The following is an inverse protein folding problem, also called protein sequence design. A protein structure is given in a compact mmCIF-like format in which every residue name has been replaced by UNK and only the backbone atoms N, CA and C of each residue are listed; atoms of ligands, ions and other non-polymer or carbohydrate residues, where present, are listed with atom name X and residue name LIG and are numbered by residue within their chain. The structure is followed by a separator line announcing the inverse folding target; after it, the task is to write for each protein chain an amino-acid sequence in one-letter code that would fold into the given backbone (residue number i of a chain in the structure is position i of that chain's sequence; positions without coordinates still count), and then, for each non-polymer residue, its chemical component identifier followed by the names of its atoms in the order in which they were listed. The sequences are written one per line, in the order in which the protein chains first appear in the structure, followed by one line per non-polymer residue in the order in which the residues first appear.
data_IF_077925136513
#
_entry.id   IF_077925136513
#
_cell.length_a   1.000
_cell.length_b   1.000
_cell.length_c   1.000
_cell.angle_alpha   90.00
_cell.angle_beta   90.00
_cell.angle_gamma   90.00
#
_symmetry.space_group_name_H-M   'P 1'
#
loop_
_entity.id
_entity.type
_entity.pdbx_description
1 polymer ?
#
# COMPACT_ATOMS: atom_id res chain seq x y z
N UNK A 1 2.42 25.75 -7.23
CA UNK A 1 2.36 24.82 -5.66
C UNK A 1 3.10 25.72 -4.55
N UNK A 2 1.94 26.52 -3.34
CA UNK A 2 2.56 27.00 -1.84
C UNK A 2 3.89 26.28 -1.47
N UNK A 3 4.44 27.01 -0.65
CA UNK A 3 5.09 26.09 0.27
C UNK A 3 4.24 25.00 0.93
N UNK A 4 3.12 25.53 1.66
CA UNK A 4 2.23 24.57 2.84
C UNK A 4 1.97 23.24 1.71
N UNK A 5 1.58 23.32 0.14
CA UNK A 5 1.08 22.23 -0.54
C UNK A 5 2.33 21.12 -0.52
N UNK A 6 3.62 22.10 -0.85
CA UNK A 6 5.11 21.27 -1.26
C UNK A 6 5.32 20.62 0.43
N UNK A 7 5.34 21.32 1.59
CA UNK A 7 5.22 20.55 2.35
C UNK A 7 4.45 19.42 2.57
N UNK A 8 2.96 19.26 2.28
CA UNK A 8 2.12 18.48 2.71
C UNK A 8 2.24 17.16 1.70
N UNK A 9 2.97 17.93 0.55
CA UNK A 9 3.54 16.46 -0.90
C UNK A 9 4.16 15.80 -0.27
N UNK A 10 5.16 16.31 0.75
CA UNK A 10 6.66 16.02 1.06
C UNK A 10 6.03 14.65 1.87
N UNK A 11 5.58 15.64 2.29
CA UNK A 11 4.92 14.62 4.30
C UNK A 11 3.95 12.92 3.28
N UNK A 12 3.34 13.37 2.48
CA UNK A 12 2.61 12.03 1.84
C UNK A 12 3.38 11.04 1.11
N UNK A 13 4.47 11.59 0.52
CA UNK A 13 5.55 10.91 -0.13
C UNK A 13 6.04 10.10 1.05
N UNK A 14 6.53 10.53 2.11
CA UNK A 14 7.38 9.78 3.52
C UNK A 14 5.79 9.29 3.89
N UNK A 15 5.07 9.05 3.70
CA UNK A 15 3.61 8.18 4.36
C UNK A 15 3.66 7.16 3.90
N UNK A 16 3.89 7.33 2.16
CA UNK A 16 3.97 6.21 1.19
C UNK A 16 5.36 5.53 1.71
N UNK A 17 6.11 6.08 1.61
CA UNK A 17 7.68 5.72 1.79
C UNK A 17 7.47 4.28 3.39
N UNK A 18 6.71 4.56 4.44
CA UNK A 18 6.51 4.02 5.58
C UNK A 18 5.54 2.48 5.41
N UNK A 19 4.77 3.26 4.28
CA UNK A 19 3.74 2.13 3.99
C UNK A 19 4.46 0.77 3.21
N UNK A 20 5.31 1.18 2.25
CA UNK A 20 5.89 0.23 1.85
C UNK A 20 6.39 -0.63 2.67
N UNK A 21 7.38 -0.07 3.51
CA UNK A 21 8.62 -0.02 4.36
C UNK A 21 7.92 -1.54 5.39
N UNK A 22 6.25 -0.97 5.76
CA UNK A 22 5.61 -1.40 6.73
C UNK A 22 5.33 -2.78 6.37
N UNK A 23 5.10 -3.27 4.76
CA UNK A 23 4.54 -4.50 4.60
C UNK A 23 6.00 -5.07 4.17
N UNK A 24 6.89 -4.87 3.55
CA UNK A 24 8.26 -5.48 2.91
C UNK A 24 8.77 -6.12 4.61
N UNK A 25 9.16 -5.30 5.69
CA UNK A 25 9.49 -5.52 7.29
C UNK A 25 8.74 -6.06 8.09
N UNK A 26 7.13 -6.67 7.28
CA UNK A 26 6.51 -7.23 8.27
C UNK A 26 5.69 -6.36 9.45
N UNK A 27 6.29 -4.86 9.52
CA UNK A 27 5.64 -4.48 10.66
C UNK A 27 4.45 -3.98 10.98
N UNK A 28 4.11 -4.39 11.30
CA UNK A 28 2.66 -4.00 11.54
C UNK A 28 1.78 -2.92 11.84
N UNK A 29 2.67 -2.45 12.87
CA UNK A 29 1.96 -1.32 13.73
C UNK A 29 2.39 -0.13 12.74
N UNK A 30 3.61 0.07 12.58
CA UNK A 30 3.76 0.78 11.06
C UNK A 30 3.18 0.89 10.45
N UNK A 31 2.76 -0.45 9.74
CA UNK A 31 1.13 -0.27 8.92
C UNK A 31 0.04 0.44 9.54
N UNK A 32 -0.18 -0.25 10.22
CA UNK A 32 -1.74 0.47 11.37
C UNK A 32 -1.52 1.93 11.16
N UNK A 33 -0.02 2.57 11.90
CA UNK A 33 -0.18 3.95 11.87
C UNK A 33 0.18 4.83 10.46
N UNK A 34 -0.10 4.36 9.21
CA UNK A 34 -0.41 4.92 7.89
C UNK A 34 -2.22 5.57 7.88
N UNK A 35 -2.79 4.61 8.44
CA UNK A 35 -3.73 4.50 7.94
C UNK A 35 -5.18 5.28 9.68
N UNK A 36 -5.93 6.28 9.36
CA UNK A 36 -7.21 6.18 9.91
C UNK A 36 -7.62 5.36 10.55
N UNK A 37 -7.95 5.09 11.34
CA UNK A 37 -8.97 4.21 12.41
C UNK A 37 -10.08 3.51 12.12
N UNK A 38 -10.23 3.97 11.20
CA UNK A 38 -12.19 3.87 10.13
C UNK A 38 -11.53 3.17 8.76
N UNK A 39 -10.24 3.54 8.73
CA UNK A 39 -10.06 3.27 7.30
C UNK A 39 -10.27 1.86 6.22
N UNK A 40 -10.65 1.88 4.89
CA UNK A 40 -11.26 1.31 4.39
C UNK A 40 -10.07 0.67 3.39
N UNK A 41 -9.51 -0.58 3.43
CA UNK A 41 -8.54 -0.83 2.79
C UNK A 41 -9.09 -1.66 1.42
N UNK A 42 -8.95 -1.68 0.25
CA UNK A 42 -9.29 -3.10 -1.20
C UNK A 42 -7.99 -3.67 -1.57
N UNK A 43 -7.93 -4.60 -1.40
CA UNK A 43 -6.56 -5.46 -2.06
C UNK A 43 -7.55 -6.62 -2.96
N UNK A 44 -8.47 -6.68 -3.15
CA UNK A 44 -9.13 -7.96 -3.98
C UNK A 44 -8.57 -7.73 -5.36
N UNK A 45 -7.80 -6.89 -5.80
CA UNK A 45 -7.40 -6.56 -7.34
C UNK A 45 -6.44 -7.76 -7.37
N UNK A 46 -5.48 -7.98 -6.61
CA UNK A 46 -3.98 -9.15 -6.25
C UNK A 46 -4.71 -10.54 -5.70
N UNK A 47 -6.22 -10.32 -5.31
CA UNK A 47 -6.53 -11.50 -4.55
C UNK A 47 -6.36 -11.42 -3.13
N UNK A 48 -6.03 -10.31 -2.72
CA UNK A 48 -6.55 -10.11 -1.18
C UNK A 48 -7.61 -9.70 -0.67
N UNK A 49 -7.64 -9.21 0.50
CA UNK A 49 -8.73 -9.06 1.73
C UNK A 49 -9.20 -7.43 1.14
N UNK A 50 -10.78 -7.03 1.45
CA UNK A 50 -10.99 -5.83 1.34
C UNK A 50 -11.35 -5.97 2.71
N UNK A 51 -11.68 -4.52 3.46
CA UNK A 51 -12.22 -4.11 5.14
C UNK A 51 -11.65 -3.57 5.83
N UNK A 52 -11.98 -3.20 6.90
CA UNK A 52 -11.44 -2.19 7.68
C UNK A 52 -9.72 -2.14 8.08
N UNK A 53 -9.11 -1.30 8.54
CA UNK A 53 -7.48 -1.30 8.90
C UNK A 53 -7.28 -2.58 9.55
N UNK A 54 -7.47 -2.36 11.28
CA UNK A 54 -7.37 -3.95 12.16
C UNK A 54 -8.05 -5.21 11.24
N UNK A 55 -9.27 -5.36 10.46
CA UNK A 55 -9.43 -6.68 9.92
C UNK A 55 -8.26 -6.68 8.82
N UNK A 56 -8.05 -5.86 7.76
CA UNK A 56 -7.06 -5.97 7.24
C UNK A 56 -5.32 -6.27 7.50
N UNK A 57 -4.86 -5.68 8.58
CA UNK A 57 -4.14 -5.79 9.68
C UNK A 57 -3.86 -7.66 9.64
N UNK A 58 -5.04 -8.06 10.60
CA UNK A 58 -4.76 -9.22 10.91
C UNK A 58 -4.99 -10.32 9.89
N UNK A 59 -5.54 -10.14 8.73
CA UNK A 59 -5.27 -10.94 7.38
C UNK A 59 -3.94 -11.31 7.02
N UNK A 60 -3.39 -9.86 6.79
CA UNK A 60 -2.00 -9.42 7.14
C UNK A 60 -0.83 -10.69 7.15
N UNK A 61 -1.33 -10.36 9.07
CA UNK A 61 0.15 -11.15 9.55
C UNK A 61 -0.51 -12.48 9.40
N UNK A 62 -1.75 -12.84 9.89
CA UNK A 62 -2.00 -14.61 9.11
C UNK A 62 -1.53 -14.74 7.86
N UNK A 63 -1.47 -13.75 6.86
CA UNK A 63 -0.72 -14.89 5.16
C UNK A 63 0.41 -14.21 4.68
N UNK A 64 0.66 -13.03 4.61
CA UNK A 64 2.21 -12.70 4.17
C UNK A 64 3.42 -12.36 5.75
N UNK A 65 2.48 -12.63 6.92
CA UNK A 65 3.09 -12.57 8.13
C UNK A 65 3.67 -14.19 8.61
N UNK A 66 3.48 -15.06 7.79
CA UNK A 66 3.62 -16.43 7.91
C UNK A 66 4.11 -17.28 6.70
N UNK A 67 4.34 -16.09 5.60
CA UNK A 67 4.99 -17.34 4.35
C UNK A 67 6.70 -16.78 4.63
N UNK A 68 7.39 -17.06 4.41
CA UNK A 68 8.58 -16.97 4.23
C UNK A 68 9.35 -16.32 2.96
N UNK A 69 8.46 -15.42 2.85
CA UNK A 69 8.96 -14.25 1.58
C UNK A 69 9.39 -13.07 1.65
N UNK A 70 10.24 -12.75 0.10
CA UNK A 70 11.20 -11.54 0.45
C UNK A 70 10.78 -10.83 -0.83
N UNK A 71 10.39 -9.26 -1.18
CA UNK A 71 10.07 -8.60 -1.59
C UNK A 71 10.12 -7.25 -1.37
N UNK A 72 9.91 -6.35 -2.24
CA UNK A 72 9.34 -4.56 -1.85
C UNK A 72 8.34 -4.45 -3.12
N UNK A 73 7.78 -3.19 -2.26
CA UNK A 73 6.60 -2.32 -2.71
C UNK A 73 7.68 -1.16 -3.33
N UNK A 74 8.15 -1.06 -4.16
CA UNK A 74 8.61 0.29 -4.90
C UNK A 74 7.34 1.54 -5.54
N UNK A 75 7.13 2.41 -4.85
CA UNK A 75 5.84 3.05 -4.60
C UNK A 75 6.31 4.58 -5.04
N UNK A 76 6.32 4.60 -6.31
CA UNK A 76 6.81 6.06 -7.45
C UNK A 76 5.62 6.58 -7.98
N UNK A 77 6.27 7.42 -8.97
CA UNK A 77 4.69 8.82 -10.07
C UNK A 77 3.96 9.05 -8.96
N UNK A 78 4.18 9.59 -8.07
CA UNK A 78 3.27 9.80 -6.78
C UNK A 78 2.41 10.94 -7.30
N UNK A 79 1.28 11.37 -6.92
CA UNK A 79 0.54 12.46 -7.62
C UNK A 79 -0.24 12.58 -6.66
N UNK A 80 -0.50 14.02 -6.53
CA UNK A 80 -1.18 14.56 -4.64
C UNK A 80 -1.97 15.62 -5.22
N UNK A 81 -3.58 15.83 -5.38
CA UNK A 81 -4.45 16.27 -5.36
C UNK A 81 -4.87 16.98 -3.94
N UNK A 82 -4.04 17.81 -3.43
CA UNK A 82 -4.95 18.60 -2.25
C UNK A 82 -5.71 19.73 -2.41
N UNK A 83 -6.91 19.64 -1.43
CA UNK A 83 -8.09 20.12 -1.20
C UNK A 83 -8.27 20.84 0.14
N UNK A 84 -7.63 21.83 0.77
CA UNK A 84 -7.36 21.70 2.66
C UNK A 84 -6.71 20.44 2.64
N UNK A 85 -7.61 20.03 4.19
CA UNK A 85 -7.12 18.86 4.88
C UNK A 85 -8.14 17.28 4.42
N UNK A 86 -7.51 17.23 2.54
CA UNK A 86 -8.00 16.14 1.92
C UNK A 86 -7.04 16.26 1.12
N UNK A 87 -6.58 15.04 0.20
CA UNK A 87 -5.90 14.72 -0.93
C UNK A 87 -5.84 13.60 -1.46
N UNK A 88 -6.51 13.22 -2.78
CA UNK A 88 -6.40 12.46 -3.52
C UNK A 88 -5.08 12.33 -3.70
N UNK A 89 -4.76 10.69 -3.76
CA UNK A 89 -4.04 10.81 -4.24
C UNK A 89 -3.52 9.10 -4.84
N UNK A 90 -2.36 9.21 -6.04
CA UNK A 90 -2.04 7.86 -6.92
C UNK A 90 -0.68 8.09 -6.72
N UNK A 91 -0.64 6.69 -6.99
CA UNK A 91 0.88 6.17 -6.60
C UNK A 91 1.04 4.98 -7.72
N UNK A 92 2.05 4.85 -8.42
CA UNK A 92 2.74 3.88 -9.03
C UNK A 92 2.99 2.82 -8.38
N UNK A 93 2.59 1.60 -8.38
CA UNK A 93 3.50 0.13 -7.43
C UNK A 93 4.38 -0.44 -8.16
N UNK A 94 5.91 -0.94 -7.74
CA UNK A 94 6.06 -2.00 -8.54
C UNK A 94 6.65 -3.04 -7.58
N UNK A 95 5.64 -4.05 -7.64
CA UNK A 95 6.43 -5.35 -6.66
C UNK A 95 7.04 -6.87 -6.55
N UNK A 96 8.34 -6.84 -6.85
CA UNK A 96 9.06 -7.91 -7.40
C UNK A 96 8.81 -8.66 -5.68
N UNK A 97 8.60 -9.81 -5.78
CA UNK A 97 8.59 -10.50 -4.61
C UNK A 97 9.19 -12.33 -5.22
N UNK A 98 9.92 -12.89 -4.09
CA UNK A 98 10.31 -14.10 -4.51
C UNK A 98 9.71 -15.19 -2.87
N UNK A 99 8.93 -16.04 -3.53
CA UNK A 99 8.13 -16.67 -2.77
C UNK A 99 8.53 -17.98 -2.25
N UNK A 100 8.69 -18.87 -1.45
CA UNK A 100 9.37 -20.33 -1.41
C UNK A 100 8.27 -21.09 -2.29
N UNK A 101 9.57 -21.86 -2.80
CA UNK A 101 8.79 -23.15 -3.98
C UNK A 101 8.82 -22.69 -5.07
N UNK A 102 8.99 -20.99 -5.82
CA UNK A 102 8.26 -20.91 -6.49
C UNK A 102 10.11 -20.46 -7.54
N UNK A 103 9.79 -20.47 -8.85
CA UNK A 103 11.12 -20.30 -9.65
C UNK A 103 10.97 -19.13 -10.43
N UNK A 104 12.07 -18.13 -9.90
CA UNK A 104 12.22 -16.73 -10.40
C UNK A 104 10.99 -15.97 -9.76
N UNK A 105 10.94 -14.45 -9.84
CA UNK A 105 10.46 -13.44 -9.30
C UNK A 105 9.04 -13.64 -9.88
N UNK A 106 7.89 -12.88 -8.90
CA UNK A 106 6.47 -12.84 -8.83
C UNK A 106 6.20 -11.23 -8.55
N UNK A 107 5.63 -10.88 -10.12
CA UNK A 107 5.81 -9.04 -10.19
C UNK A 107 4.22 -8.77 -10.64
N UNK A 108 3.95 -7.86 -9.77
CA UNK A 108 2.51 -6.85 -9.73
C UNK A 108 2.69 -5.30 -10.54
N UNK A 109 1.99 -5.32 -11.13
CA UNK A 109 2.23 -3.55 -11.26
C UNK A 109 1.14 -2.51 -11.77
N UNK A 110 1.09 -1.82 -11.05
CA UNK A 110 -0.72 -1.38 -10.72
C UNK A 110 -0.07 -0.03 -10.18
N UNK A 111 -1.32 0.58 -9.42
CA UNK A 111 -1.83 1.80 -8.78
C UNK A 111 -2.03 1.99 -7.78
N UNK A 112 -1.56 2.61 -6.49
CA UNK A 112 -2.82 2.78 -5.48
C UNK A 112 -2.85 4.08 -5.16
N UNK A 113 -4.45 3.88 -5.04
CA UNK A 113 -5.28 5.15 -5.14
C UNK A 113 -5.80 5.24 -3.40
N UNK A 114 -5.28 6.06 -3.15
CA UNK A 114 -5.74 7.05 -1.63
C UNK A 114 -6.31 8.05 -1.29
N UNK A 115 -7.00 8.09 -0.56
CA UNK A 115 -7.97 9.33 -0.11
C UNK A 115 -7.43 9.70 1.25
N UNK A 116 -6.44 10.47 1.63
CA UNK A 116 -5.94 11.38 2.89
C UNK A 116 -6.35 11.94 3.21
N UNK A 117 -6.35 11.84 4.88
CA UNK A 117 -6.90 13.29 5.54
C UNK A 117 -5.78 13.83 6.17
N UNK A 118 -5.82 14.92 6.44
CA UNK A 118 -5.00 15.72 7.38
C UNK A 118 -5.86 15.25 9.30
N UNK A 119 -4.91 14.76 9.88
CA UNK A 119 -4.97 14.73 11.55
C UNK A 119 -3.79 15.14 12.29
N UNK A 120 -4.53 15.16 13.73
CA UNK A 120 -3.65 15.34 14.35
C UNK A 120 -2.12 15.17 14.34
N UNK A 121 -1.85 14.08 13.51
CA UNK A 121 -0.77 13.21 13.86
C UNK A 121 -0.21 13.14 12.51
N UNK A 122 -0.69 13.85 11.46
CA UNK A 122 0.00 14.26 10.30
C UNK A 122 -1.01 13.59 8.91
N UNK A 123 -0.68 13.64 7.76
CA UNK A 123 -1.50 12.88 6.99
C UNK A 123 -1.32 11.23 7.27
N UNK A 124 -3.00 11.06 7.17
CA UNK A 124 -3.19 9.52 7.07
C UNK A 124 -4.06 9.01 5.88
N UNK A 125 -3.99 7.80 5.48
CA UNK A 125 -4.84 7.43 4.58
C UNK A 125 -6.12 6.56 5.28
N UNK A 126 -7.00 7.65 4.67
CA UNK A 126 -8.71 6.91 4.88
C UNK A 126 -9.33 5.60 3.95
N UNK A 127 -8.89 5.83 2.66
CA UNK A 127 -8.69 4.74 2.01
C UNK A 127 -7.65 4.59 1.11
N UNK A 128 -7.81 3.09 0.65
CA UNK A 128 -7.43 2.57 -0.21
C UNK A 128 -7.59 0.95 -1.11
N UNK A 129 -7.28 1.83 -2.25
CA UNK A 129 -8.08 0.47 -3.12
C UNK A 129 -7.01 0.70 -4.35
N UNK A 130 -6.16 -1.16 -3.99
CA UNK A 130 -5.20 -0.94 -5.36
C UNK A 130 -5.46 -1.62 -7.24
N UNK A 131 -5.28 -1.16 -7.60
CA UNK A 131 -5.45 -1.33 -8.95
C UNK A 131 -4.27 -2.36 -9.66
N UNK A 132 -4.25 -3.33 -10.23
CA UNK A 132 -3.57 -4.04 -11.03
C UNK A 132 -3.71 -3.73 -12.39
N UNK A 133 -2.23 -3.58 -13.05
CA UNK A 133 -2.61 -3.50 -14.08
C UNK A 133 -2.29 -4.77 -14.84
N UNK A 134 -1.18 -5.27 -14.26
CA UNK A 134 -0.03 -6.65 -14.52
C UNK A 134 0.32 -7.47 -13.64
N UNK A 135 0.62 -8.43 -14.15
CA UNK A 135 1.36 -9.66 -12.98
C UNK A 135 1.76 -10.69 -13.84
N UNK A 136 2.82 -11.05 -13.15
CA UNK A 136 3.89 -12.25 -14.11
C UNK A 136 4.41 -13.58 -13.02
N UNK A 137 3.97 -14.67 -13.22
CA UNK A 137 4.55 -15.87 -12.58
C UNK A 137 3.80 -15.62 -11.11
N UNK A 138 2.66 -15.39 -10.77
CA UNK A 138 1.75 -15.15 -9.67
C UNK A 138 1.76 -16.83 -9.38
N UNK A 139 1.83 -17.28 -7.97
CA UNK A 139 1.67 -17.78 -7.26
C UNK A 139 -0.01 -18.74 -7.49
N UNK A 140 -0.68 -17.21 -7.81
CA UNK A 140 -2.39 -17.29 -8.25
C UNK A 140 -2.73 -18.36 -9.60
N UNK A 141 -1.45 -18.01 -10.40
CA UNK A 141 -1.28 -18.48 -12.11
C UNK A 141 -1.41 -20.01 -12.01
N UNK A 142 -1.14 -20.64 -11.23
CA UNK A 142 -0.66 -22.15 -10.90
C UNK A 142 -2.18 -23.01 -10.82
N UNK A 143 -2.89 -21.84 -10.31
CA UNK A 143 -4.01 -22.54 -10.05
C UNK A 143 -5.47 -22.18 -11.76
N UNK A 144 -5.20 -21.88 -12.71
CA UNK A 144 -5.84 -21.01 -13.65
C UNK A 144 -5.84 -22.65 -14.39
#
# INVERSE_FOLDING_TARGET
MDRTESLDTIEIQQLLARYSRSLDTRDWELYRSVFTEDAFIDYAASGGTTGQRDQVVEWLRKTLGTIDWSGMHYITNIEAELTGDIAQVRAAVFNPMQFPGMTGLTYFGGYYHHHMVRTPDGWRSRNLLEEVLWSSNSPLDARR
#
